data_IF_752462392595
#
_entry.id   IF_752462392595
#
_cell.length_a   1.000
_cell.length_b   1.000
_cell.length_c   1.000
_cell.angle_alpha   90.00
_cell.angle_beta   90.00
_cell.angle_gamma   90.00
#
_symmetry.space_group_name_H-M   'P 1'
#
loop_
_entity.id
_entity.type
_entity.pdbx_description
1 polymer ?
#
# COMPACT_ATOMS: atom_id res chain seq x y z
N UNK A 1 -20.82 1.86 25.34
CA UNK A 1 -21.57 2.83 24.09
C UNK A 1 -20.19 2.69 23.19
N UNK A 2 -20.18 2.03 22.08
CA UNK A 2 -18.83 2.01 21.17
C UNK A 2 -18.79 2.10 20.12
N UNK A 3 -18.47 3.42 19.76
CA UNK A 3 -18.21 4.37 18.97
C UNK A 3 -16.90 3.97 17.92
N UNK A 4 -15.95 3.20 18.61
CA UNK A 4 -14.68 2.97 17.41
C UNK A 4 -14.85 1.95 16.77
N UNK A 5 -15.60 1.22 16.56
CA UNK A 5 -15.60 -0.05 15.51
C UNK A 5 -15.70 -0.30 13.97
N UNK A 6 -16.25 1.35 13.76
CA UNK A 6 -16.30 1.77 12.21
C UNK A 6 -15.23 2.13 11.45
N UNK A 7 -13.85 1.94 12.01
CA UNK A 7 -12.48 2.70 11.27
C UNK A 7 -11.94 1.42 10.21
N UNK A 8 -12.92 -0.35 10.96
CA UNK A 8 -12.37 -0.99 10.14
C UNK A 8 -12.72 -1.34 8.60
N UNK A 9 -12.58 -1.46 7.69
CA UNK A 9 -12.83 -2.08 6.11
C UNK A 9 -13.39 -1.27 5.13
N UNK A 10 -12.71 -0.37 5.13
CA UNK A 10 -12.83 0.66 3.69
C UNK A 10 -11.51 0.09 3.07
N UNK A 11 -11.83 -1.01 2.38
CA UNK A 11 -11.64 -1.26 1.35
C UNK A 11 -12.79 -2.01 0.50
N UNK A 12 -14.11 -1.95 0.98
CA UNK A 12 -15.18 -2.65 0.50
C UNK A 12 -16.55 -1.43 0.53
N UNK A 13 -16.29 -0.29 1.07
CA UNK A 13 -17.39 0.84 1.61
C UNK A 13 -16.88 2.20 0.84
N UNK A 14 -16.20 2.64 0.30
CA UNK A 14 -15.96 3.94 -0.92
C UNK A 14 -17.32 3.64 -2.10
N UNK A 15 -18.12 4.75 -1.73
CA UNK A 15 -18.90 4.93 -3.33
C UNK A 15 -18.40 4.75 -4.83
N UNK A 16 -16.96 4.84 -4.54
CA UNK A 16 -16.51 4.60 -5.46
C UNK A 16 -14.92 4.05 -5.19
N UNK A 17 -14.94 2.83 -5.75
CA UNK A 17 -13.78 1.85 -5.12
C UNK A 17 -12.84 2.57 -5.27
N UNK A 18 -11.26 2.11 -4.86
CA UNK A 18 -10.30 2.75 -4.71
C UNK A 18 -8.99 1.73 -4.68
N UNK A 19 -7.88 1.52 -5.72
CA UNK A 19 -7.64 0.47 -6.14
C UNK A 19 -6.67 0.19 -4.49
N UNK A 20 -6.58 -0.96 -3.54
CA UNK A 20 -5.75 -1.70 -2.50
C UNK A 20 -4.41 -1.06 -2.66
N UNK A 21 -3.43 -1.49 -4.31
CA UNK A 21 -2.20 -1.05 -4.13
C UNK A 21 -1.79 0.24 -3.94
N UNK A 22 -0.57 0.52 -3.60
CA UNK A 22 0.08 1.59 -3.43
C UNK A 22 1.72 1.46 -3.93
N UNK A 23 2.35 2.55 -4.47
CA UNK A 23 3.55 3.03 -4.58
C UNK A 23 4.02 2.92 -3.27
N UNK A 24 5.57 2.51 -2.79
CA UNK A 24 6.76 1.91 -2.18
C UNK A 24 7.38 2.76 -2.34
N UNK A 25 8.09 3.65 -1.41
CA UNK A 25 9.45 3.87 -1.57
C UNK A 25 10.47 3.14 -0.26
N UNK A 26 11.35 2.14 -1.02
CA UNK A 26 11.90 1.21 -0.75
C UNK A 26 13.69 2.00 -0.69
N UNK A 27 14.33 1.36 0.59
CA UNK A 27 16.17 1.73 0.25
C UNK A 27 16.61 -0.15 0.45
N UNK A 28 17.71 0.45 -0.58
CA UNK A 28 18.62 -1.37 -0.21
C UNK A 28 19.18 -1.50 0.53
N UNK A 29 19.32 -2.25 1.80
CA UNK A 29 19.96 -2.45 2.37
C UNK A 29 21.96 -2.87 2.10
N UNK A 30 21.94 -3.23 0.68
CA UNK A 30 23.36 -2.99 0.59
C UNK A 30 23.72 -1.84 0.10
N UNK A 31 23.07 -1.54 -0.84
CA UNK A 31 23.98 0.31 -1.31
C UNK A 31 23.59 1.35 -0.79
N UNK A 32 22.15 1.73 -0.35
CA UNK A 32 21.20 2.95 0.44
C UNK A 32 20.72 3.49 -0.76
N UNK A 33 20.84 2.43 -1.73
CA UNK A 33 20.09 2.77 -3.04
C UNK A 33 18.58 3.03 -2.65
N UNK A 34 17.79 4.51 -2.98
CA UNK A 34 16.11 4.83 -2.56
C UNK A 34 15.23 4.48 -4.01
N UNK A 35 14.31 3.19 -3.95
CA UNK A 35 13.32 3.42 -5.26
C UNK A 35 11.92 3.52 -5.39
N UNK A 36 11.10 4.05 -6.08
CA UNK A 36 9.75 3.76 -5.98
C UNK A 36 9.16 2.59 -6.81
N UNK A 37 8.62 1.66 -5.96
CA UNK A 37 8.37 0.30 -6.30
C UNK A 37 6.85 -0.07 -6.64
N UNK A 38 5.98 -0.64 -7.45
CA UNK A 38 4.35 -0.42 -7.33
C UNK A 38 4.66 -1.86 -6.67
N UNK A 39 4.10 -1.98 -5.05
CA UNK A 39 3.21 -2.85 -4.14
C UNK A 39 3.21 -4.25 -4.45
N UNK A 40 2.19 -4.28 -5.70
CA UNK A 40 1.72 -5.00 -6.50
C UNK A 40 2.54 -5.71 -7.96
N UNK A 41 3.69 -5.56 -7.90
CA UNK A 41 4.49 -5.37 -8.90
C UNK A 41 4.44 -6.98 -9.70
N UNK A 42 3.95 -7.56 -10.83
CA UNK A 42 4.33 -8.54 -11.65
C UNK A 42 5.93 -9.05 -11.93
N UNK A 43 6.65 -8.13 -11.93
CA UNK A 43 8.25 -7.88 -12.74
C UNK A 43 8.96 -8.09 -11.09
N UNK A 44 9.85 -8.41 -11.41
CA UNK A 44 11.42 -8.82 -10.24
C UNK A 44 11.84 -7.82 -10.30
N UNK A 45 12.10 -6.69 -9.20
CA UNK A 45 12.22 -5.39 -9.24
C UNK A 45 13.90 -5.87 -8.67
N UNK A 46 15.24 -5.26 -9.16
CA UNK A 46 16.98 -5.18 -9.11
C UNK A 46 16.95 -4.22 -7.94
#
# INVERSE_FOLDING_TARGET
MSEERWLKRFTESDLVPQPRSRFLRVECVECGNEQIIFGNASTKVR
#
